data_IF_409845888037
#
_entry.id   IF_409845888037
#
_cell.length_a   1.000
_cell.length_b   1.000
_cell.length_c   1.000
_cell.angle_alpha   90.00
_cell.angle_beta   90.00
_cell.angle_gamma   90.00
#
_symmetry.space_group_name_H-M   'P 1'
#
loop_
_entity.id
_entity.type
_entity.pdbx_description
1 polymer ?
#
# COMPACT_ATOMS: atom_id res chain seq x y z
N UNK A 1 20.01 31.12 -2.43
CA UNK A 1 18.97 31.07 -3.42
C UNK A 1 19.59 30.02 -3.71
N UNK A 2 21.28 29.76 -4.32
CA UNK A 2 21.48 28.66 -5.12
C UNK A 2 21.65 27.32 -4.63
N UNK A 3 21.02 26.29 -3.15
CA UNK A 3 20.93 25.32 -2.83
C UNK A 3 19.47 25.24 -3.18
N UNK A 4 18.47 25.39 -2.87
CA UNK A 4 17.48 25.21 -3.10
C UNK A 4 16.66 25.47 -5.16
N UNK A 5 17.62 26.09 -5.33
CA UNK A 5 16.83 26.41 -7.01
C UNK A 5 17.41 24.74 -7.43
N UNK A 6 18.65 24.43 -6.75
CA UNK A 6 19.04 23.11 -7.29
C UNK A 6 18.75 21.32 -6.99
N UNK A 7 17.76 21.96 -6.01
CA UNK A 7 17.11 20.81 -5.74
C UNK A 7 17.62 20.23 -4.09
N UNK A 8 18.78 20.69 -3.92
CA UNK A 8 20.16 20.25 -3.00
C UNK A 8 19.56 20.19 -1.72
N UNK A 9 18.14 21.09 -1.36
CA UNK A 9 18.00 21.04 -0.10
C UNK A 9 16.31 21.55 0.35
N UNK A 10 15.81 21.07 0.94
CA UNK A 10 14.25 21.61 0.73
C UNK A 10 13.89 22.92 1.63
N UNK A 11 13.14 23.94 0.31
CA UNK A 11 12.59 25.16 1.05
C UNK A 11 12.01 25.25 1.98
N UNK A 12 12.42 26.00 3.37
CA UNK A 12 11.47 25.88 4.79
C UNK A 12 10.33 27.28 4.66
N UNK A 13 9.36 27.15 5.41
CA UNK A 13 8.17 28.27 5.26
C UNK A 13 9.08 29.98 5.05
N UNK A 14 9.94 29.75 5.98
CA UNK A 14 11.27 31.04 5.84
C UNK A 14 11.77 31.24 4.76
N UNK A 15 12.29 30.08 3.86
CA UNK A 15 12.65 30.70 2.53
C UNK A 15 11.64 30.80 1.44
N UNK A 16 9.89 30.47 1.58
CA UNK A 16 9.19 30.69 1.03
C UNK A 16 8.92 32.15 1.16
N UNK A 17 8.99 32.49 2.13
CA UNK A 17 8.60 33.67 2.86
C UNK A 17 9.58 34.78 1.78
N UNK A 18 10.93 34.52 1.85
CA UNK A 18 12.00 35.09 1.72
C UNK A 18 12.17 35.16 0.20
N UNK A 19 11.56 34.34 -0.70
CA UNK A 19 11.69 34.03 -1.95
C UNK A 19 10.29 34.95 -2.52
N UNK A 20 9.35 34.96 -2.19
CA UNK A 20 8.14 35.79 -2.05
C UNK A 20 8.34 37.13 -1.81
N UNK A 21 9.21 38.15 -0.73
CA UNK A 21 9.11 38.71 -0.38
C UNK A 21 10.82 39.90 -1.31
N UNK A 22 11.62 38.96 -1.96
CA UNK A 22 12.52 39.26 -3.07
C UNK A 22 12.11 39.07 -4.53
N UNK A 23 11.00 38.29 -4.94
CA UNK A 23 10.40 38.32 -6.20
C UNK A 23 9.46 39.40 -6.39
N UNK A 24 9.00 39.87 -5.20
CA UNK A 24 7.75 40.53 -5.25
C UNK A 24 6.32 40.12 -5.93
N UNK A 25 6.10 39.07 -5.00
CA UNK A 25 5.25 37.79 -5.12
C UNK A 25 4.91 37.44 -3.85
N UNK A 26 4.82 38.75 -3.06
CA UNK A 26 4.15 38.36 -1.95
C UNK A 26 2.52 37.93 -2.22
N UNK A 27 1.81 37.80 -2.98
CA UNK A 27 0.13 37.71 -3.29
C UNK A 27 0.15 36.02 -3.52
N UNK A 28 1.29 35.49 -3.99
CA UNK A 28 1.41 34.20 -4.08
C UNK A 28 2.47 32.99 -3.22
N UNK A 29 2.31 33.91 -1.76
CA UNK A 29 3.22 33.15 -0.76
C UNK A 29 2.11 32.63 0.15
N UNK A 30 0.80 32.98 0.17
CA UNK A 30 0.16 31.89 0.67
C UNK A 30 -0.35 30.66 0.01
N UNK A 31 -0.36 30.56 -1.54
CA UNK A 31 -0.39 29.25 -2.38
C UNK A 31 0.74 28.79 -2.30
N UNK A 32 1.98 29.30 -2.05
CA UNK A 32 3.40 28.74 -2.27
C UNK A 32 3.79 27.79 -1.16
N UNK A 33 3.31 28.45 0.61
CA UNK A 33 3.08 27.92 1.21
C UNK A 33 2.24 26.94 1.20
N UNK A 34 0.80 26.82 1.00
CA UNK A 34 -0.10 25.47 1.35
C UNK A 34 0.11 24.10 0.16
N UNK A 35 1.15 24.74 -1.15
CA UNK A 35 1.72 23.85 -1.77
C UNK A 35 3.20 23.22 -0.91
N UNK A 36 4.02 23.96 -0.46
CA UNK A 36 5.19 23.14 0.09
C UNK A 36 4.55 22.17 1.43
N UNK A 37 3.42 22.43 1.96
CA UNK A 37 2.69 21.92 3.48
C UNK A 37 1.90 20.78 2.87
N UNK A 38 1.44 20.99 1.61
CA UNK A 38 0.81 19.51 0.97
C UNK A 38 1.38 18.30 0.48
N UNK A 39 2.75 18.94 -0.26
CA UNK A 39 4.17 18.18 -0.46
C UNK A 39 4.58 17.38 0.61
N UNK A 40 5.02 18.25 2.42
CA UNK A 40 5.31 17.22 3.30
C UNK A 40 4.07 16.99 4.03
N UNK A 41 3.16 17.07 3.61
CA UNK A 41 1.43 16.41 4.13
C UNK A 41 1.60 15.31 3.17
N UNK A 42 2.16 14.85 1.93
CA UNK A 42 1.42 14.33 0.92
C UNK A 42 3.30 12.86 1.38
N UNK A 43 4.14 13.06 1.36
CA UNK A 43 5.53 12.48 1.62
C UNK A 43 5.81 12.14 2.85
N UNK A 44 5.43 10.46 3.43
CA UNK A 44 5.36 10.57 5.00
C UNK A 44 6.60 8.83 4.82
N UNK A 45 8.21 9.53 4.99
CA UNK A 45 9.14 8.78 5.23
C UNK A 45 9.05 7.57 5.71
N UNK A 46 9.92 6.41 5.82
CA UNK A 46 9.78 5.57 6.55
C UNK A 46 10.05 5.64 7.63
N UNK A 47 11.95 5.63 7.33
CA UNK A 47 12.40 6.23 8.67
C UNK A 47 11.41 6.96 10.05
N UNK A 48 10.99 7.69 9.64
CA UNK A 48 10.15 8.46 10.35
C UNK A 48 8.63 7.85 10.88
N UNK A 49 8.11 7.43 10.01
CA UNK A 49 6.74 6.66 9.92
C UNK A 49 6.88 5.23 10.98
N UNK A 50 8.24 4.46 10.66
CA UNK A 50 8.57 3.45 11.87
C UNK A 50 9.41 4.03 12.87
N UNK A 51 9.55 4.81 12.88
CA UNK A 51 10.70 5.32 14.20
C UNK A 51 9.57 5.31 15.63
N UNK A 52 8.60 5.61 15.25
CA UNK A 52 7.40 5.78 16.13
C UNK A 52 6.70 4.25 16.74
N UNK A 53 7.65 3.29 15.87
CA UNK A 53 6.92 1.74 15.85
C UNK A 53 5.86 1.31 15.14
N UNK A 54 5.99 -0.07 14.49
CA UNK A 54 5.67 -0.76 13.47
C UNK A 54 3.79 -0.76 14.23
N UNK A 55 3.69 -1.17 15.69
CA UNK A 55 2.13 -0.99 16.27
C UNK A 55 1.53 0.37 15.68
N UNK A 56 2.07 1.42 15.53
CA UNK A 56 1.72 2.44 15.64
C UNK A 56 1.47 2.97 14.64
N UNK A 57 2.68 2.57 13.34
CA UNK A 57 1.57 2.55 11.57
C UNK A 57 0.79 1.46 11.63
N UNK A 58 0.70 0.47 12.12
CA UNK A 58 -0.49 -0.65 12.14
C UNK A 58 -1.97 0.24 12.79
N UNK A 59 -1.76 1.08 13.62
CA UNK A 59 -2.86 1.90 14.19
C UNK A 59 -3.44 2.78 13.11
N UNK A 60 -2.57 3.51 12.66
CA UNK A 60 -2.54 4.44 11.34
C UNK A 60 -3.79 3.79 10.52
N UNK A 61 -3.13 2.88 10.02
CA UNK A 61 -3.70 2.38 8.79
C UNK A 61 -5.55 1.91 8.99
N UNK A 62 -5.45 1.12 10.48
CA UNK A 62 -6.42 0.62 11.17
C UNK A 62 -8.07 1.80 10.96
N UNK A 63 -7.17 3.53 11.61
CA UNK A 63 -7.75 4.35 11.29
C UNK A 63 -8.59 4.54 9.95
N UNK A 64 -7.81 4.84 8.81
CA UNK A 64 -8.30 4.91 7.47
C UNK A 64 -9.25 3.75 6.70
N UNK A 65 -8.54 2.85 7.45
CA UNK A 65 -10.04 1.08 7.00
C UNK A 65 -11.56 1.62 7.87
N UNK A 66 -11.52 1.98 8.64
CA UNK A 66 -12.69 2.24 9.42
C UNK A 66 -13.20 3.63 9.43
N UNK A 67 -12.45 4.23 8.26
CA UNK A 67 -13.09 5.66 8.03
C UNK A 67 -14.08 5.17 6.92
N UNK A 68 -13.39 4.02 6.12
CA UNK A 68 -13.57 3.88 5.00
C UNK A 68 -14.75 3.06 4.54
N UNK A 69 -16.03 2.82 3.54
CA UNK A 69 -16.55 1.72 3.17
C UNK A 69 -16.03 1.02 2.12
N UNK A 70 -15.28 1.63 0.66
CA UNK A 70 -14.88 0.58 -0.11
C UNK A 70 -13.49 0.75 -0.14
N UNK A 71 -12.58 -0.46 0.36
CA UNK A 71 -11.04 -0.15 0.01
C UNK A 71 -10.35 -1.08 -1.19
N UNK A 72 -9.77 -0.82 -1.70
CA UNK A 72 -9.45 -1.04 -2.99
C UNK A 72 -7.68 -0.76 -2.87
N UNK A 73 -6.87 -2.04 -3.40
CA UNK A 73 -5.82 -2.79 -2.79
C UNK A 73 -5.08 -3.13 -3.81
N UNK A 74 -3.74 -3.08 -4.61
CA UNK A 74 -3.01 -3.39 -5.68
C UNK A 74 -1.81 -3.70 -5.09
N UNK A 75 -1.54 -5.29 -5.51
CA UNK A 75 0.31 -5.58 -4.76
C UNK A 75 0.43 -6.32 -5.73
N UNK A 76 1.23 -5.85 -6.66
CA UNK A 76 2.33 -6.87 -7.56
C UNK A 76 3.38 -7.90 -7.50
N UNK A 77 3.76 -7.31 -5.93
CA UNK A 77 4.75 -8.67 -5.48
C UNK A 77 4.47 -9.59 -4.43
N UNK A 78 4.05 -8.82 -3.62
CA UNK A 78 3.54 -9.07 -2.33
C UNK A 78 2.22 -9.60 -1.79
N UNK A 79 1.86 -10.39 -0.86
CA UNK A 79 0.04 -10.51 -0.58
C UNK A 79 -0.59 -9.14 0.20
N UNK A 80 -1.34 -8.33 0.25
CA UNK A 80 -1.96 -7.68 0.80
C UNK A 80 -2.03 -7.96 2.09
N UNK A 81 -1.48 -6.45 3.14
CA UNK A 81 -1.60 -6.79 4.50
C UNK A 81 -2.44 -7.33 5.31
N UNK A 82 -4.03 -6.79 4.33
CA UNK A 82 -4.93 -7.46 4.92
C UNK A 82 -5.43 -9.08 5.12
N UNK A 83 -4.90 -10.00 3.96
CA UNK A 83 -5.19 -11.14 3.32
C UNK A 83 -3.69 -12.31 4.05
N UNK A 84 -2.86 -11.36 4.57
CA UNK A 84 -1.60 -11.86 5.47
C UNK A 84 -2.16 -13.00 6.51
N UNK A 85 -1.58 -14.21 6.62
CA UNK A 85 -1.38 -15.26 7.95
C UNK A 85 -0.11 -14.39 8.86
N UNK A 86 -0.53 -14.91 10.26
CA UNK A 86 0.51 -13.93 11.27
C UNK A 86 1.84 -14.55 10.53
N UNK A 87 2.73 -15.71 10.70
CA UNK A 87 3.52 -16.01 9.85
C UNK A 87 4.18 -14.67 8.88
N UNK A 88 2.89 -14.74 7.51
CA UNK A 88 3.51 -13.76 6.73
C UNK A 88 3.82 -12.67 7.10
N UNK A 89 2.54 -11.83 8.16
CA UNK A 89 2.91 -10.57 8.28
C UNK A 89 4.13 -10.21 9.16
N UNK A 90 4.59 -11.37 10.17
CA UNK A 90 5.80 -11.52 10.94
C UNK A 90 7.15 -11.54 9.99
N UNK A 91 7.10 -12.26 8.80
CA UNK A 91 8.58 -12.45 8.23
C UNK A 91 8.60 -11.11 7.37
N UNK A 92 7.08 -10.70 6.89
CA UNK A 92 7.20 -9.33 6.39
C UNK A 92 7.92 -7.91 6.82
N UNK A 93 7.22 -7.94 8.29
CA UNK A 93 7.66 -7.05 8.90
C UNK A 93 8.64 -6.72 9.50
N UNK A 94 9.17 -8.10 10.03
CA UNK A 94 10.77 -8.05 10.55
C UNK A 94 11.48 -7.53 9.62
N UNK A 95 11.39 -8.59 8.07
CA UNK A 95 12.41 -7.72 6.83
C UNK A 95 11.89 -6.30 6.88
N UNK A 96 10.85 -5.69 6.78
CA UNK A 96 10.69 -4.53 6.22
C UNK A 96 11.53 -3.36 7.62
N UNK A 97 11.22 -3.80 8.94
CA UNK A 97 12.29 -3.09 10.21
C UNK A 97 13.63 -3.34 10.05
N UNK A 98 14.38 -4.31 9.19
CA UNK A 98 15.74 -4.58 9.07
C UNK A 98 16.36 -3.87 7.68
N UNK A 99 15.49 -3.47 7.09
CA UNK A 99 16.12 -2.77 6.00
C UNK A 99 16.15 -0.99 5.86
N UNK A 100 15.53 -1.26 7.02
CA UNK A 100 14.84 0.43 7.13
C UNK A 100 15.99 0.46 8.49
N UNK A 101 16.38 -0.41 9.09
CA UNK A 101 17.53 0.12 10.00
C UNK A 101 17.04 0.37 11.44
N UNK A 102 15.90 -0.27 11.69
CA UNK A 102 14.99 -0.17 13.17
C UNK A 102 14.70 -1.04 14.07
N UNK A 103 14.98 -1.17 15.29
CA UNK A 103 14.40 -1.57 15.98
C UNK A 103 12.96 -1.87 16.58
N UNK A 104 12.36 -2.75 16.37
CA UNK A 104 10.47 -2.54 16.47
C UNK A 104 10.17 -3.90 17.09
N UNK A 105 9.30 -3.36 17.82
CA UNK A 105 7.41 -4.20 17.87
C UNK A 105 6.99 -5.25 17.34
N UNK A 106 7.98 -5.73 16.44
CA UNK A 106 7.37 -6.63 15.47
C UNK A 106 6.36 -7.61 15.91
N UNK A 107 6.07 -8.35 17.18
CA UNK A 107 5.21 -8.92 17.72
C UNK A 107 3.84 -8.16 18.31
N UNK A 108 4.19 -6.88 18.44
CA UNK A 108 2.37 -5.70 18.63
C UNK A 108 2.58 -5.21 17.17
N UNK A 109 3.27 -5.20 16.30
CA UNK A 109 2.57 -4.98 14.99
C UNK A 109 2.16 -5.99 14.06
N UNK A 110 2.34 -7.37 14.56
CA UNK A 110 1.36 -8.16 13.86
C UNK A 110 0.45 -8.66 14.12
N UNK A 111 0.19 -8.37 15.56
CA UNK A 111 -1.09 -8.60 16.46
C UNK A 111 -1.75 -7.05 16.01
N UNK A 112 -1.45 -6.04 16.10
CA UNK A 112 -2.32 -5.06 14.94
C UNK A 112 -2.82 -5.45 13.89
N UNK A 113 -1.75 -5.64 13.36
CA UNK A 113 -1.92 -6.04 11.64
C UNK A 113 -3.31 -7.44 11.48
N UNK A 114 -2.83 -8.05 12.32
CA UNK A 114 -4.30 -9.44 12.74
C UNK A 114 -5.77 -8.46 13.53
N UNK A 115 -5.45 -7.64 13.59
CA UNK A 115 -7.03 -6.75 14.59
C UNK A 115 -7.08 -6.30 13.15
N UNK A 116 -6.70 -5.66 12.34
CA UNK A 116 -7.04 -5.16 10.94
C UNK A 116 -8.03 -6.02 9.81
N UNK A 117 -7.76 -6.72 10.04
CA UNK A 117 -8.50 -8.53 9.30
C UNK A 117 -10.06 -8.44 9.47
N UNK A 118 -10.25 -7.83 10.49
CA UNK A 118 -12.04 -7.82 11.14
C UNK A 118 -12.23 -6.87 10.17
N UNK A 119 -12.01 -6.10 9.56
CA UNK A 119 -12.89 -4.89 8.27
C UNK A 119 -13.73 -6.03 6.98
N UNK A 120 -13.28 -7.52 6.82
CA UNK A 120 -13.12 -8.34 5.83
C UNK A 120 -14.84 -8.97 6.24
N UNK A 121 -14.94 -9.16 7.60
CA UNK A 121 -15.88 -9.65 7.98
C UNK A 121 -17.19 -8.59 8.11
N UNK A 122 -16.89 -7.49 8.35
CA UNK A 122 -18.32 -6.53 8.80
C UNK A 122 -18.93 -6.28 7.43
N UNK A 123 -20.10 -6.17 7.55
CA UNK A 123 -21.01 -5.70 6.73
C UNK A 123 -21.32 -4.26 5.82
N UNK A 124 -20.16 -3.65 6.91
CA UNK A 124 -20.55 -2.36 5.92
C UNK A 124 -19.38 -2.03 4.99
N UNK A 125 -17.94 -2.78 5.28
CA UNK A 125 -17.35 -2.44 4.13
C UNK A 125 -16.98 -3.46 2.99
N UNK A 126 -16.84 -2.90 1.58
CA UNK A 126 -16.49 -4.04 0.73
C UNK A 126 -14.90 -3.62 0.39
N UNK A 127 -14.26 -4.42 -0.05
CA UNK A 127 -12.91 -4.85 0.04
C UNK A 127 -12.85 -5.74 -1.91
N UNK A 128 -11.78 -4.76 -2.21
CA UNK A 128 -11.28 -5.67 -3.77
C UNK A 128 -9.55 -5.32 -3.83
N UNK A 129 -9.38 -6.31 -4.15
CA UNK A 129 -7.90 -7.00 -3.42
C UNK A 129 -7.45 -7.32 -4.88
N UNK A 130 -6.47 -6.55 -6.06
CA UNK A 130 -5.97 -6.81 -7.32
C UNK A 130 -4.72 -7.40 -6.45
N UNK A 131 -3.84 -8.42 -7.18
CA UNK A 131 -2.41 -9.04 -7.33
C UNK A 131 -2.23 -9.19 -8.18
N UNK A 132 -0.74 -9.20 -8.62
CA UNK A 132 -0.33 -9.42 -10.11
C UNK A 132 0.01 -11.29 -8.99
N UNK A 133 0.16 -12.11 -10.57
CA UNK A 133 1.02 -13.66 -9.47
C UNK A 133 1.97 -13.74 -8.83
N UNK A 134 2.89 -12.77 -9.66
CA UNK A 134 4.33 -12.26 -9.26
C UNK A 134 4.15 -12.63 -7.56
N UNK A 135 3.12 -11.95 -6.82
CA UNK A 135 3.03 -11.98 -5.43
C UNK A 135 1.99 -13.41 -4.53
N UNK A 136 2.08 -14.37 -5.15
CA UNK A 136 1.90 -15.78 -5.12
C UNK A 136 2.96 -16.34 -4.92
N UNK A 137 4.32 -16.39 -6.12
CA UNK A 137 5.56 -16.57 -5.96
C UNK A 137 6.59 -15.85 -5.93
N UNK A 138 6.63 -15.01 -5.51
CA UNK A 138 7.91 -14.30 -4.12
C UNK A 138 7.67 -15.09 -3.09
N UNK A 139 8.82 -15.53 -2.71
CA UNK A 139 9.13 -15.79 -0.98
C UNK A 139 8.61 -15.34 -0.14
N UNK A 140 8.66 -14.89 0.84
CA UNK A 140 7.98 -14.49 2.20
C UNK A 140 8.05 -15.57 3.35
N UNK A 141 9.05 -15.74 4.04
CA UNK A 141 8.94 -16.45 5.46
C UNK A 141 9.08 -17.92 4.92
N UNK A 142 9.73 -18.39 3.77
CA UNK A 142 10.37 -19.53 3.61
C UNK A 142 8.98 -20.21 2.71
N UNK A 143 9.63 -21.84 2.15
CA UNK A 143 7.96 -22.17 1.66
C UNK A 143 6.47 -22.76 2.59
N UNK A 144 6.88 -23.37 4.05
CA UNK A 144 5.74 -23.39 5.07
C UNK A 144 4.92 -22.11 5.09
N UNK A 145 5.58 -21.04 5.50
CA UNK A 145 4.54 -19.79 5.16
C UNK A 145 4.13 -19.49 4.15
N UNK A 146 4.74 -19.39 3.25
CA UNK A 146 3.97 -19.37 1.73
C UNK A 146 3.10 -20.61 1.69
N UNK A 147 3.13 -22.19 2.08
CA UNK A 147 1.96 -22.44 1.51
C UNK A 147 0.71 -22.55 2.83
N UNK A 148 0.80 -22.41 3.83
CA UNK A 148 -0.16 -21.19 4.78
C UNK A 148 -0.51 -19.75 4.19
N UNK A 149 -0.20 -19.59 4.00
CA UNK A 149 -0.48 -18.46 3.19
C UNK A 149 -1.35 -18.53 1.88
N UNK A 150 -1.43 -19.32 0.91
CA UNK A 150 -1.76 -19.74 -0.04
C UNK A 150 -3.38 -20.27 0.20
N UNK A 151 -2.99 -21.44 1.33
CA UNK A 151 -4.40 -21.52 1.79
C UNK A 151 -5.61 -21.32 2.26
N UNK A 152 -4.51 -19.59 3.06
CA UNK A 152 -5.72 -18.99 3.23
C UNK A 152 -6.21 -17.94 2.36
N UNK A 153 -5.76 -17.54 1.28
CA UNK A 153 -6.18 -16.71 0.25
C UNK A 153 -7.74 -17.83 -0.77
N UNK A 154 -6.95 -18.86 -0.66
CA UNK A 154 -8.14 -19.95 -1.57
C UNK A 154 -9.44 -20.30 -0.47
N UNK A 155 -9.12 -20.35 0.91
CA UNK A 155 -10.24 -19.92 1.69
C UNK A 155 -11.04 -18.88 1.72
N UNK A 156 -10.62 -17.54 1.10
CA UNK A 156 -11.20 -16.16 1.06
C UNK A 156 -11.83 -16.04 -0.28
N UNK A 157 -11.90 -16.77 -1.35
CA UNK A 157 -12.58 -17.01 -2.43
C UNK A 157 -13.98 -16.79 -2.33
N UNK A 158 -14.88 -16.23 -2.45
CA UNK A 158 -16.20 -16.75 -2.21
C UNK A 158 -16.58 -15.99 -0.79
N UNK A 159 -15.75 -15.15 0.18
CA UNK A 159 -16.23 -14.16 1.10
C UNK A 159 -17.14 -13.16 0.40
N UNK A 160 -18.50 -13.13 0.98
CA UNK A 160 -19.45 -11.73 0.66
C UNK A 160 -18.57 -10.62 0.98
N UNK A 161 -18.76 -9.67 -0.07
CA UNK A 161 -18.26 -7.97 -0.43
C UNK A 161 -16.46 -8.12 -0.43
N UNK A 162 -15.99 -9.20 -0.23
CA UNK A 162 -14.48 -8.97 -0.95
C UNK A 162 -14.23 -10.17 -2.40
N UNK A 163 -13.72 -9.23 -2.93
CA UNK A 163 -13.78 -9.76 -4.26
C UNK A 163 -11.75 -9.49 -4.18
N UNK A 164 -11.41 -11.11 -4.49
CA UNK A 164 -9.91 -10.75 -5.13
C UNK A 164 -9.33 -11.51 -6.21
N UNK A 165 -9.09 -10.56 -7.06
CA UNK A 165 -8.54 -10.58 -8.65
C UNK A 165 -6.56 -11.18 -8.54
N UNK A 166 -6.75 -12.25 -9.31
CA UNK A 166 -5.48 -11.93 -9.92
C UNK A 166 -4.85 -11.79 -11.20
N UNK A 167 -3.70 -10.76 -11.35
CA UNK A 167 -3.56 -10.54 -12.71
C UNK A 167 -2.36 -11.71 -13.31
N UNK A 168 -2.84 -12.09 -14.20
CA UNK A 168 -1.83 -12.94 -14.28
C UNK A 168 -0.66 -12.47 -15.11
N UNK A 169 0.72 -13.38 -14.87
CA UNK A 169 2.06 -13.17 -14.98
C UNK A 169 2.46 -12.84 -16.51
N UNK A 170 1.70 -13.45 -17.21
CA UNK A 170 1.75 -13.06 -18.92
C UNK A 170 0.43 -12.16 -19.50
N UNK A 171 -0.24 -11.56 -19.18
CA UNK A 171 -1.39 -10.03 -19.08
C UNK A 171 -0.39 -9.10 -19.96
N UNK A 172 -1.01 -8.57 -20.82
CA UNK A 172 -0.41 -7.80 -21.83
C UNK A 172 -0.30 -6.23 -20.48
N UNK A 173 0.81 -5.20 -20.53
CA UNK A 173 0.99 -4.30 -19.96
C UNK A 173 0.19 -2.76 -20.00
N UNK A 174 -1.29 -3.03 -20.29
CA UNK A 174 -1.83 -1.91 -20.16
C UNK A 174 -1.76 -0.99 -18.85
N UNK A 175 -1.39 -1.07 -18.23
CA UNK A 175 -0.89 -0.17 -17.18
C UNK A 175 0.10 -0.53 -16.22
N UNK A 176 1.05 0.23 -16.21
CA UNK A 176 2.08 -0.43 -14.86
C UNK A 176 1.88 0.73 -14.12
N UNK A 177 1.57 -0.12 -12.89
CA UNK A 177 1.80 0.73 -11.55
C UNK A 177 2.45 -0.08 -10.53
N UNK A 178 3.01 0.74 -9.07
CA UNK A 178 3.84 0.39 -8.05
C UNK A 178 2.33 0.21 -7.23
N UNK A 179 2.79 -0.68 -6.35
CA UNK A 179 1.74 -0.78 -5.71
C UNK A 179 1.12 0.04 -4.81
N UNK A 180 -0.21 0.34 -4.36
CA UNK A 180 -1.39 1.10 -3.88
C UNK A 180 -2.46 0.81 -3.18
N UNK A 181 -3.04 1.59 -2.07
CA UNK A 181 -4.61 1.21 -1.57
C UNK A 181 -5.01 2.04 -1.91
N UNK A 182 -6.35 2.67 -2.40
CA UNK A 182 -7.62 3.63 -2.12
C UNK A 182 -8.03 2.78 -1.43
N UNK A 183 -8.82 4.50 -0.25
CA UNK A 183 -10.17 4.38 0.72
C UNK A 183 -10.60 5.34 0.09
N UNK A 184 -12.27 4.96 -0.41
CA UNK A 184 -13.09 5.54 -1.04
C UNK A 184 -12.39 5.82 -2.26
N UNK A 185 -12.97 7.14 -2.81
CA UNK A 185 -12.81 7.75 -3.76
C UNK A 185 -12.08 9.42 -3.12
N UNK A 186 -11.32 8.86 -2.07
CA UNK A 186 -10.73 10.16 -0.87
C UNK A 186 -9.35 10.24 -0.46
N UNK A 187 -8.59 9.39 -0.68
CA UNK A 187 -7.63 8.80 -0.31
C UNK A 187 -6.68 7.44 -1.88
N UNK A 188 -5.54 7.91 -1.79
CA UNK A 188 -5.26 6.77 -2.15
C UNK A 188 -3.48 6.98 -1.80
N UNK A 189 -2.93 5.77 -1.32
CA UNK A 189 -1.49 5.75 -0.39
C UNK A 189 -0.63 5.24 -1.13
N UNK A 190 -0.01 5.58 -1.99
CA UNK A 190 1.00 4.68 -3.10
C UNK A 190 2.88 4.30 -1.59
N UNK A 191 3.10 3.05 -1.78
CA UNK A 191 4.60 2.66 -0.87
C UNK A 191 5.85 2.89 -1.52
N UNK A 192 6.60 3.60 -1.56
CA UNK A 192 7.87 4.18 -2.25
C UNK A 192 8.75 2.83 -1.32
N UNK A 193 9.88 3.05 -2.14
CA UNK A 193 11.40 2.78 -1.32
C UNK A 193 11.79 3.64 -0.23
N UNK A 194 11.04 4.87 -0.30
CA UNK A 194 11.84 5.45 0.79
C UNK A 194 10.71 6.11 1.64
N UNK A 195 8.93 6.48 1.25
CA UNK A 195 8.32 6.76 1.84
C UNK A 195 6.96 6.42 1.42
N UNK A 196 5.93 6.87 2.18
CA UNK A 196 4.30 6.80 1.22
C UNK A 196 4.30 8.06 0.84
N UNK A 197 3.37 8.03 -0.38
CA UNK A 197 2.44 9.26 -0.96
C UNK A 197 1.33 9.18 -0.22
N UNK A 198 0.97 9.88 -0.10
CA UNK A 198 -0.83 10.15 0.45
C UNK A 198 -1.12 10.86 -0.85
N UNK A 199 -1.97 10.29 -1.32
CA UNK A 199 -2.52 11.12 -2.78
C UNK A 199 -4.08 11.71 -2.64
N UNK A 200 -4.48 13.14 -2.54
CA UNK A 200 -5.99 13.53 -2.00
C UNK A 200 -6.41 14.47 -3.12
N UNK A 201 -5.73 14.37 -4.33
CA UNK A 201 -6.32 15.80 -5.59
C UNK A 201 -6.96 14.68 -6.37
N UNK A 202 -8.34 15.13 -6.07
CA UNK A 202 -9.29 14.29 -7.37
C UNK A 202 -8.93 13.41 -8.40
N UNK A 203 -8.38 14.74 -9.09
CA UNK A 203 -7.60 14.10 -10.84
C UNK A 203 -6.96 13.06 -11.00
N UNK A 204 -5.93 13.03 -9.27
CA UNK A 204 -5.36 11.87 -8.82
C UNK A 204 -5.76 10.29 -8.67
N UNK A 205 -6.72 10.68 -7.93
CA UNK A 205 -7.67 9.23 -7.49
C UNK A 205 -8.48 9.20 -8.42
N UNK A 206 -8.81 9.82 -9.48
CA UNK A 206 -9.43 9.36 -10.94
C UNK A 206 -8.54 8.75 -11.68
N UNK A 207 -7.29 8.96 -11.58
CA UNK A 207 -6.50 8.39 -12.60
C UNK A 207 -6.19 6.64 -12.11
N UNK A 208 -5.85 6.82 -10.34
CA UNK A 208 -5.54 5.52 -9.96
C UNK A 208 -6.69 4.53 -9.77
N UNK A 209 -8.04 5.79 -9.75
CA UNK A 209 -9.02 4.26 -10.36
C UNK A 209 -9.56 3.78 -11.15
N UNK A 210 -9.14 4.38 -12.42
CA UNK A 210 -8.98 3.95 -13.45
C UNK A 210 -7.55 2.92 -14.04
N UNK A 211 -7.19 3.22 -13.21
CA UNK A 211 -5.27 2.03 -12.97
C UNK A 211 -6.10 0.83 -12.94
N UNK A 212 -6.87 0.85 -11.55
CA UNK A 212 -7.40 -0.01 -10.88
C UNK A 212 -8.53 -0.81 -11.85
N UNK A 213 -9.07 -0.20 -12.06
CA UNK A 213 -10.29 -0.73 -13.13
C UNK A 213 -9.46 -1.48 -14.57
N UNK A 214 -8.66 -0.83 -14.71
CA UNK A 214 -8.19 -1.60 -16.28
C UNK A 214 -7.34 -3.33 -15.30
N UNK A 215 -6.37 -2.82 -14.51
CA UNK A 215 -6.43 -4.17 -13.51
C UNK A 215 -7.03 -5.34 -13.49
N UNK A 216 -8.42 -4.85 -12.89
CA UNK A 216 -9.33 -5.88 -12.63
C UNK A 216 -9.77 -6.32 -13.33
N UNK A 217 -9.77 -5.63 -14.57
CA UNK A 217 -10.85 -6.49 -16.23
C UNK A 217 -9.52 -7.22 -16.73
N UNK A 218 -7.93 -7.15 -16.24
CA UNK A 218 -7.52 -8.36 -16.62
C UNK A 218 -6.85 -9.32 -15.80
N UNK A 219 -7.59 -9.12 -14.43
CA UNK A 219 -7.10 -10.39 -13.25
C UNK A 219 -8.31 -11.64 -13.78
N UNK A 220 -8.00 -12.47 -12.91
CA UNK A 220 -8.73 -13.39 -13.08
C UNK A 220 -9.13 -13.69 -11.62
N UNK A 221 -10.45 -13.98 -11.55
CA UNK A 221 -11.40 -13.90 -10.43
C UNK A 221 -12.52 -15.60 -10.07
N UNK A 222 -12.77 -15.93 -8.54
CA UNK A 222 -13.80 -17.01 -7.96
C UNK A 222 -12.77 -17.85 -8.89
N UNK A 223 -13.06 -19.46 -9.26
CA UNK A 223 -12.44 -20.58 -9.98
C UNK A 223 -11.15 -20.47 -10.72
N UNK A 224 -11.15 -19.46 -11.20
CA UNK A 224 -10.07 -19.15 -12.23
C UNK A 224 -8.94 -19.10 -11.61
N UNK A 225 -9.23 -17.93 -10.07
CA UNK A 225 -8.06 -17.84 -9.04
C UNK A 225 -7.84 -18.75 -8.25
N UNK A 226 -8.56 -19.55 -8.35
CA UNK A 226 -8.47 -20.77 -7.25
C UNK A 226 -7.51 -21.64 -7.69
N UNK A 227 -7.92 -22.22 -9.40
CA UNK A 227 -6.82 -23.04 -9.88
C UNK A 227 -5.62 -22.37 -9.93
N UNK A 228 -5.39 -20.95 -10.28
CA UNK A 228 -4.00 -20.28 -10.44
C UNK A 228 -3.35 -20.69 -8.44
N UNK A 229 -3.90 -20.55 -7.42
CA UNK A 229 -3.23 -20.31 -6.21
C UNK A 229 -3.14 -21.85 -6.21
N UNK A 230 -3.77 -22.57 -6.59
CA UNK A 230 -3.88 -24.07 -6.69
C UNK A 230 -2.83 -24.57 -7.20
N UNK A 231 -1.99 -24.26 -8.03
CA UNK A 231 -0.75 -24.91 -9.12
C UNK A 231 -0.06 -23.96 -8.27
N UNK A 232 0.01 -22.87 -8.01
CA UNK A 232 1.45 -22.53 -7.61
C UNK A 232 1.92 -23.20 -6.03
N UNK A 233 0.82 -23.48 -5.27
CA UNK A 233 0.36 -24.21 -3.82
C UNK A 233 1.56 -25.44 -3.89
N UNK A 234 0.92 -26.15 -5.10
CA UNK A 234 1.30 -27.72 -5.27
C UNK A 234 2.74 -27.47 -5.73
N UNK A 235 3.13 -26.66 -7.14
CA UNK A 235 5.01 -26.32 -7.28
C UNK A 235 5.42 -26.05 -5.66
N UNK A 236 5.15 -25.09 -4.80
CA UNK A 236 5.57 -25.07 -3.30
C UNK A 236 5.60 -26.62 -2.58
N UNK A 237 4.93 -27.16 -2.51
CA UNK A 237 4.78 -28.82 -1.49
C UNK A 237 5.88 -29.25 -2.07
N UNK A 238 5.89 -29.22 -3.65
CA UNK A 238 7.22 -30.71 -3.68
C UNK A 238 8.87 -29.90 -3.93
N UNK A 239 9.03 -28.49 -3.66
CA UNK A 239 10.40 -28.16 -4.05
C UNK A 239 10.27 -27.59 -2.03
#
# INVERSE_FOLDING_TARGET
MSKIEYGRTRPTDDDIRAYCAHADADDQQSELLAVLHNIDSAYLEWRRALGSGIKHRQQQYLKLETEATFIRNYQPQIIPGLLQTADYAEAKLRRAAEFHGISTDVDSGVSKRLERQQILYRRKYRCHFLMGEQSLRTTVGGNGVMIGQLDRLSSMIGMPRVTLGIVPAESEALVVASNFAMYDNRLVLVEGVSAELRITQPREIALYGRAFDTLARQSVTGDAARELIGTILESRRRG
#
